data_IF_114807100394
#
_entry.id   IF_114807100394
#
_cell.length_a   1.000
_cell.length_b   1.000
_cell.length_c   1.000
_cell.angle_alpha   90.00
_cell.angle_beta   90.00
_cell.angle_gamma   90.00
#
_symmetry.space_group_name_H-M   'P 1'
#
loop_
_entity.id
_entity.type
_entity.pdbx_description
1 polymer ?
#
# COMPACT_ATOMS: atom_id res chain seq x y z
N UNK A 1 -9.62 30.90 11.18
CA UNK A 1 -9.45 29.58 10.41
C UNK A 1 -10.63 28.93 9.90
N UNK A 2 -11.36 28.13 8.96
CA UNK A 2 -12.14 26.90 8.75
C UNK A 2 -11.36 26.14 8.07
N UNK A 3 -11.06 24.86 8.51
CA UNK A 3 -10.09 24.01 8.50
C UNK A 3 -11.21 23.45 6.94
N UNK A 4 -10.95 22.97 5.51
CA UNK A 4 -11.36 22.41 4.57
C UNK A 4 -11.69 21.00 4.11
N UNK A 5 -9.98 19.71 4.25
CA UNK A 5 -9.72 19.05 4.05
C UNK A 5 -8.62 18.18 5.02
N UNK A 6 -8.64 17.02 5.28
CA UNK A 6 -8.11 16.53 6.06
C UNK A 6 -7.05 15.42 5.33
N UNK A 7 -5.99 15.60 5.54
CA UNK A 7 -4.90 14.45 4.85
C UNK A 7 -4.14 13.65 6.46
N UNK A 8 -4.28 12.39 6.40
CA UNK A 8 -4.10 11.40 7.14
C UNK A 8 -3.11 10.39 6.92
N UNK A 9 -2.28 10.19 7.90
CA UNK A 9 -1.85 8.98 7.44
C UNK A 9 -2.12 8.15 8.28
N UNK A 10 -1.98 6.59 7.96
CA UNK A 10 -3.08 5.16 8.19
C UNK A 10 -2.41 4.70 9.76
N UNK A 11 -1.00 4.18 9.32
CA UNK A 11 -0.78 3.30 10.14
C UNK A 11 -0.10 3.97 11.34
N UNK A 12 -0.95 3.84 12.50
CA UNK A 12 -0.15 4.55 13.70
C UNK A 12 -0.87 5.63 13.95
N UNK A 13 -1.45 5.86 12.98
CA UNK A 13 -2.59 7.68 13.03
C UNK A 13 -4.20 7.32 13.13
N UNK A 14 -4.39 7.35 12.29
CA UNK A 14 -6.05 6.56 12.06
C UNK A 14 -6.21 5.25 12.61
N UNK A 15 -5.28 4.37 12.23
CA UNK A 15 -5.33 2.60 12.76
C UNK A 15 -4.84 2.20 13.58
N UNK A 16 -5.32 1.46 14.43
CA UNK A 16 -4.63 1.32 16.18
C UNK A 16 -3.28 0.37 15.79
N UNK A 17 -2.88 -0.21 16.78
CA UNK A 17 -1.38 -1.11 17.01
C UNK A 17 -1.92 -2.39 15.92
N UNK A 18 -2.87 -2.52 15.79
CA UNK A 18 -3.01 -4.17 15.72
C UNK A 18 -3.69 -3.72 13.84
N UNK A 19 -4.03 -2.18 13.16
CA UNK A 19 -3.65 -1.90 11.68
C UNK A 19 -5.40 -1.81 11.24
N UNK A 20 -6.39 -1.89 12.73
CA UNK A 20 -7.69 -1.76 12.71
C UNK A 20 -7.80 -0.52 12.97
N UNK A 21 -9.48 -0.05 11.61
CA UNK A 21 -9.97 1.16 12.14
C UNK A 21 -10.81 0.75 13.39
N UNK A 22 -10.43 1.74 14.41
CA UNK A 22 -11.40 1.94 15.75
C UNK A 22 -12.73 2.34 15.42
N UNK A 23 -14.17 2.36 15.93
CA UNK A 23 -15.71 2.70 16.29
C UNK A 23 -15.34 4.39 16.48
N UNK A 24 -14.24 4.59 17.00
CA UNK A 24 -14.31 6.16 17.21
C UNK A 24 -13.69 6.87 16.34
N UNK A 25 -12.57 6.38 15.54
CA UNK A 25 -11.81 7.26 15.01
C UNK A 25 -13.05 7.19 13.30
N UNK A 26 -13.64 6.19 13.14
CA UNK A 26 -14.95 5.92 12.23
C UNK A 26 -15.96 7.35 12.30
N UNK A 27 -16.31 6.97 13.59
CA UNK A 27 -17.42 7.78 13.85
C UNK A 27 -17.32 9.47 13.70
N UNK A 28 -15.96 9.92 14.59
CA UNK A 28 -14.74 10.75 14.22
C UNK A 28 -15.14 11.32 13.22
N UNK A 29 -14.44 10.62 12.45
CA UNK A 29 -14.54 11.04 10.60
C UNK A 29 -15.74 11.35 10.17
N UNK A 30 -16.43 10.01 10.45
CA UNK A 30 -17.92 10.43 9.77
C UNK A 30 -18.46 11.59 10.11
N UNK A 31 -19.29 11.86 11.37
CA UNK A 31 -19.69 13.05 11.70
C UNK A 31 -18.83 14.32 11.41
N UNK A 32 -17.53 14.35 11.16
CA UNK A 32 -16.65 15.64 10.67
C UNK A 32 -17.35 16.53 9.26
N UNK A 33 -17.75 15.42 8.27
CA UNK A 33 -18.21 16.02 7.23
C UNK A 33 -17.14 16.83 6.48
N UNK A 34 -15.85 16.46 7.07
CA UNK A 34 -15.04 17.05 6.30
C UNK A 34 -14.19 15.92 5.28
N UNK A 35 -13.64 16.53 3.92
CA UNK A 35 -13.46 16.07 2.96
C UNK A 35 -11.92 15.21 3.68
N UNK A 36 -11.51 13.53 3.25
CA UNK A 36 -10.51 13.23 3.60
C UNK A 36 -9.87 12.63 2.91
N UNK A 37 -8.52 12.78 2.67
CA UNK A 37 -7.90 12.17 1.47
C UNK A 37 -6.36 10.92 3.04
N UNK A 38 -7.00 9.84 2.52
CA UNK A 38 -5.74 8.83 3.00
C UNK A 38 -3.91 9.05 2.28
N UNK A 39 -3.27 9.01 3.12
CA UNK A 39 -2.02 8.78 2.63
C UNK A 39 -0.77 8.06 3.26
N UNK A 40 -0.96 6.95 2.46
CA UNK A 40 -0.22 5.44 2.84
C UNK A 40 1.06 4.73 1.89
N UNK A 41 2.05 4.01 3.10
CA UNK A 41 2.52 3.49 1.73
C UNK A 41 2.43 2.51 1.39
N UNK A 42 1.08 1.49 1.99
CA UNK A 42 0.43 0.38 1.64
C UNK A 42 -0.11 0.89 0.23
N UNK A 43 -0.30 -0.52 -0.66
CA UNK A 43 -1.06 -0.11 -2.25
C UNK A 43 -2.55 0.11 -2.00
N UNK A 44 -3.01 0.00 -2.77
CA UNK A 44 -4.57 0.52 -3.11
C UNK A 44 -5.38 -0.58 -2.53
N UNK A 45 -4.84 -1.98 -2.64
CA UNK A 45 -5.30 -2.94 -2.45
C UNK A 45 -5.66 -3.65 -0.25
N UNK A 46 -4.66 -2.75 0.03
CA UNK A 46 -4.37 -2.49 1.65
C UNK A 46 -5.50 -2.05 1.72
N UNK A 47 -5.42 -0.73 1.33
CA UNK A 47 -6.20 0.44 1.66
C UNK A 47 -8.11 0.55 1.30
N UNK A 48 -8.25 -0.31 0.63
CA UNK A 48 -9.66 -0.77 -0.09
C UNK A 48 -10.62 -0.46 1.65
N UNK A 49 -10.28 -1.60 2.29
CA UNK A 49 -11.37 -1.74 3.37
C UNK A 49 -11.57 -0.56 4.04
N UNK A 50 -10.71 0.32 4.45
CA UNK A 50 -10.70 1.17 5.45
C UNK A 50 -11.39 2.22 4.41
N UNK A 51 -10.91 2.75 3.37
CA UNK A 51 -11.57 3.62 1.93
C UNK A 51 -13.22 3.00 2.07
N UNK A 52 -13.77 2.03 1.66
CA UNK A 52 -15.27 1.72 2.17
C UNK A 52 -15.39 1.83 3.17
N UNK A 53 -15.01 1.18 4.23
CA UNK A 53 -15.55 1.25 5.60
C UNK A 53 -16.06 2.94 5.86
N UNK A 54 -14.78 3.88 5.39
CA UNK A 54 -15.04 5.36 5.75
C UNK A 54 -15.76 6.39 4.83
N UNK A 55 -16.41 5.60 3.37
CA UNK A 55 -16.75 5.78 2.17
C UNK A 55 -16.71 7.03 1.58
N UNK A 56 -14.81 7.07 1.37
CA UNK A 56 -14.33 7.72 1.15
C UNK A 56 -14.44 8.11 -0.44
N UNK A 57 -14.77 9.30 -1.19
CA UNK A 57 -14.52 9.84 -2.30
C UNK A 57 -13.96 10.35 -2.91
N UNK A 58 -13.00 11.11 -2.06
CA UNK A 58 -12.25 11.96 -2.05
C UNK A 58 -10.64 11.32 -2.91
N UNK A 59 -9.73 11.30 -3.62
CA UNK A 59 -8.89 11.09 -3.72
C UNK A 59 -8.08 10.72 -2.33
N UNK A 60 -7.34 9.39 -2.54
CA UNK A 60 -6.54 8.28 -2.34
C UNK A 60 -4.55 8.54 -2.16
N UNK A 61 -4.09 8.87 -1.56
CA UNK A 61 -2.35 8.70 -2.00
C UNK A 61 -1.93 7.18 -1.61
N UNK A 62 -2.15 6.22 -2.22
CA UNK A 62 -1.29 5.15 -1.88
C UNK A 62 0.56 5.19 -2.20
N UNK A 63 1.07 3.96 -1.82
CA UNK A 63 2.61 3.88 -2.31
C UNK A 63 3.43 4.96 -2.26
N UNK A 64 3.40 5.69 -0.87
CA UNK A 64 4.49 6.58 -0.81
C UNK A 64 4.04 7.94 -1.66
N UNK A 65 3.29 8.29 -1.93
CA UNK A 65 2.82 9.10 -3.21
C UNK A 65 2.89 8.76 -5.01
N UNK A 66 3.36 7.60 -4.88
CA UNK A 66 3.85 7.28 -6.32
C UNK A 66 1.91 6.91 -6.99
N UNK A 67 1.09 6.51 -6.28
CA UNK A 67 -0.23 6.55 -6.99
C UNK A 67 -1.38 7.70 -6.25
N UNK A 68 -1.81 8.39 -7.15
CA UNK A 68 -2.92 9.16 -6.55
C UNK A 68 -4.61 7.95 -7.27
N UNK A 69 -5.21 7.87 -6.35
CA UNK A 69 -7.08 7.53 -6.71
C UNK A 69 -8.21 7.31 -6.49
N UNK A 70 -9.02 7.22 -7.03
CA UNK A 70 -10.79 7.42 -6.41
C UNK A 70 -10.48 5.99 -6.81
N UNK A 71 -11.72 5.54 -5.65
CA UNK A 71 -12.27 4.21 -5.11
C UNK A 71 -13.77 4.47 -5.59
N UNK A 72 -14.63 3.89 -6.22
CA UNK A 72 -16.22 4.07 -6.11
C UNK A 72 -16.90 2.29 -6.56
N UNK A 73 -17.91 2.09 -6.59
CA UNK A 73 -18.66 0.62 -6.73
C UNK A 73 -18.51 0.37 -8.52
N UNK A 74 -17.89 0.97 -9.27
CA UNK A 74 -17.25 0.62 -10.53
C UNK A 74 -15.74 0.26 -10.42
N UNK A 75 -15.00 0.28 -9.24
CA UNK A 75 -13.66 0.31 -8.99
C UNK A 75 -12.57 1.16 -9.19
N UNK A 76 -11.55 1.30 -8.96
CA UNK A 76 -10.34 2.10 -8.98
C UNK A 76 -10.44 3.08 -9.77
N UNK A 77 -9.78 3.93 -10.16
CA UNK A 77 -9.83 4.94 -11.15
C UNK A 77 -8.54 5.59 -10.77
N UNK A 78 -7.44 5.85 -11.39
CA UNK A 78 -6.41 6.04 -11.48
C UNK A 78 -6.38 8.18 -12.04
N UNK A 79 -6.18 8.67 -10.92
CA UNK A 79 -5.49 9.88 -11.32
C UNK A 79 -4.25 10.34 -11.46
N UNK A 80 -3.21 10.13 -10.99
CA UNK A 80 -2.15 10.61 -11.15
C UNK A 80 -0.65 9.42 -10.39
N UNK A 81 0.11 8.85 -11.61
CA UNK A 81 0.77 7.82 -11.37
C UNK A 81 2.31 8.27 -11.65
N UNK A 82 3.04 7.53 -10.79
CA UNK A 82 4.57 7.35 -10.87
C UNK A 82 4.80 6.00 -10.87
N UNK A 83 5.81 5.24 -11.42
CA UNK A 83 6.18 4.33 -11.03
C UNK A 83 7.82 4.12 -11.20
N UNK A 84 8.14 3.15 -10.47
CA UNK A 84 9.73 3.02 -10.80
C UNK A 84 10.41 2.69 -12.29
N UNK A 85 11.44 3.01 -12.39
CA UNK A 85 12.11 2.70 -13.43
C UNK A 85 12.46 0.90 -13.43
N UNK A 86 11.97 0.53 -14.69
CA UNK A 86 12.12 -1.16 -14.51
C UNK A 86 13.97 -1.45 -14.52
N UNK A 87 14.38 -0.75 -15.18
CA UNK A 87 16.22 -1.26 -14.75
C UNK A 87 16.40 -1.17 -13.66
N UNK A 88 16.24 -0.17 -12.78
CA UNK A 88 16.46 0.16 -11.06
C UNK A 88 15.89 -0.43 -10.44
N UNK A 89 14.17 -1.27 -11.02
CA UNK A 89 14.20 -2.70 -10.12
C UNK A 89 14.36 -3.68 -10.55
N UNK A 90 15.10 -3.94 -11.68
CA UNK A 90 15.73 -5.23 -11.98
C UNK A 90 16.90 -5.36 -10.73
N UNK A 91 18.02 -4.27 -11.29
CA UNK A 91 19.22 -4.07 -10.33
C UNK A 91 19.26 -3.96 -8.85
N UNK A 92 18.05 -3.35 -8.44
CA UNK A 92 17.66 -3.65 -6.52
C UNK A 92 17.11 -5.64 -6.40
N UNK A 93 16.55 -5.46 -7.18
CA UNK A 93 15.90 -7.51 -6.78
C UNK A 93 17.14 -7.79 -7.26
N UNK A 94 18.07 -8.01 -8.53
CA UNK A 94 19.03 -8.60 -8.67
C UNK A 94 20.16 -8.63 -7.20
N UNK A 95 20.20 -7.40 -7.33
CA UNK A 95 21.74 -7.11 -5.73
C UNK A 95 21.19 -7.55 -4.80
N UNK A 96 19.72 -7.21 -4.06
CA UNK A 96 19.31 -7.57 -2.67
C UNK A 96 19.41 -9.37 -2.67
N UNK A 97 18.84 -10.27 -3.71
CA UNK A 97 18.69 -11.38 -4.28
C UNK A 97 19.92 -11.97 -3.73
N UNK A 98 21.17 -11.51 -4.46
CA UNK A 98 22.48 -12.25 -4.28
C UNK A 98 23.16 -11.88 -2.98
N UNK A 99 23.15 -10.48 -2.13
CA UNK A 99 24.12 -10.03 -1.23
C UNK A 99 23.44 -10.62 -0.15
N UNK A 100 22.00 -10.40 -0.33
CA UNK A 100 20.89 -10.15 1.12
C UNK A 100 20.16 -11.72 1.17
N UNK A 101 20.57 -12.93 0.84
CA UNK A 101 19.94 -14.02 0.68
C UNK A 101 18.79 -14.58 1.62
N UNK A 102 19.00 -13.46 3.05
CA UNK A 102 17.68 -13.51 4.06
C UNK A 102 16.89 -12.75 4.09
N UNK A 103 16.92 -11.27 3.07
CA UNK A 103 15.78 -10.54 3.56
C UNK A 103 14.56 -11.29 2.31
N UNK A 104 13.37 -10.80 2.97
CA UNK A 104 12.55 -10.76 2.64
C UNK A 104 11.97 -10.11 1.39
N UNK A 105 12.08 -10.41 0.34
CA UNK A 105 11.68 -9.29 -0.82
C UNK A 105 10.61 -9.42 -1.64
N UNK A 106 10.39 -7.98 -1.46
CA UNK A 106 8.99 -8.27 -1.93
C UNK A 106 8.54 -6.76 -2.61
N UNK A 107 7.69 -6.91 -4.08
CA UNK A 107 7.52 -5.96 -4.59
C UNK A 107 5.89 -5.61 -5.25
N UNK A 108 5.33 -4.17 -5.45
CA UNK A 108 4.44 -4.40 -5.72
C UNK A 108 3.54 -3.90 -7.07
N UNK A 109 2.91 -4.47 -8.20
CA UNK A 109 2.16 -3.54 -8.92
C UNK A 109 1.10 -2.93 -8.68
N UNK A 110 -0.31 -2.38 -9.40
CA UNK A 110 -1.05 -1.64 -8.49
C UNK A 110 -2.25 -2.89 -8.08
N UNK A 111 -1.98 -4.16 -9.33
CA UNK A 111 -3.22 -5.54 -8.57
C UNK A 111 -2.40 -6.54 -7.74
N UNK A 112 -1.15 -6.69 -7.54
CA UNK A 112 -0.46 -7.62 -7.14
C UNK A 112 0.57 -7.30 -6.18
N UNK A 113 0.89 -7.83 -4.97
CA UNK A 113 2.26 -8.38 -4.38
C UNK A 113 2.60 -9.74 -4.91
N UNK A 114 4.15 -9.38 -5.08
CA UNK A 114 5.02 -9.98 -5.89
C UNK A 114 6.13 -10.27 -5.15
N UNK A 115 6.99 -11.71 -4.72
CA UNK A 115 7.86 -12.04 -3.90
C UNK A 115 8.75 -13.28 -5.04
N UNK A 116 10.09 -13.39 -4.93
CA UNK A 116 10.95 -14.28 -5.31
C UNK A 116 10.66 -15.80 -4.47
N UNK A 117 10.14 -15.46 -3.32
CA UNK A 117 9.98 -16.90 -2.35
C UNK A 117 9.24 -16.45 -0.95
N UNK A 118 8.45 -17.80 -0.85
CA UNK A 118 7.68 -17.55 0.42
C UNK A 118 8.74 -17.76 1.59
N UNK A 119 9.08 -16.69 2.54
CA UNK A 119 9.42 -16.93 3.78
C UNK A 119 8.89 -16.25 4.86
N UNK A 120 9.67 -15.95 5.66
CA UNK A 120 9.12 -15.54 7.14
C UNK A 120 8.61 -14.29 6.82
N UNK A 121 9.06 -13.29 6.27
CA UNK A 121 8.19 -12.19 5.70
C UNK A 121 6.88 -11.93 5.34
N UNK A 122 7.13 -12.84 4.04
CA UNK A 122 5.92 -13.37 3.59
C UNK A 122 4.92 -13.75 4.31
N UNK A 123 4.86 -14.48 5.41
CA UNK A 123 4.00 -14.99 5.94
C UNK A 123 3.75 -13.86 6.57
N UNK A 124 4.70 -12.83 7.48
CA UNK A 124 4.20 -11.77 8.33
C UNK A 124 3.13 -11.10 7.46
N UNK A 125 3.81 -10.39 6.45
CA UNK A 125 3.15 -9.16 5.87
C UNK A 125 1.33 -10.37 4.94
N UNK A 126 1.61 -11.72 4.91
CA UNK A 126 0.04 -12.42 4.48
C UNK A 126 -0.57 -11.61 6.01
N UNK A 127 -0.31 -11.76 7.04
CA UNK A 127 -0.99 -12.24 7.80
C UNK A 127 -1.64 -10.68 8.39
N UNK A 128 -0.82 -9.75 8.25
CA UNK A 128 -0.96 -8.24 8.57
C UNK A 128 -1.81 -7.56 7.33
N UNK A 129 -2.02 -7.96 6.23
CA UNK A 129 -2.26 -7.40 4.78
C UNK A 129 -3.92 -8.32 4.26
N UNK A 130 -3.83 -9.72 4.88
CA UNK A 130 -4.82 -10.70 4.41
C UNK A 130 -4.59 -11.04 2.87
N UNK A 131 -3.31 -10.48 2.12
CA UNK A 131 -3.13 -10.70 0.76
C UNK A 131 -2.02 -11.85 0.57
N UNK A 132 -2.28 -12.24 -0.57
CA UNK A 132 -1.61 -13.44 -1.01
C UNK A 132 -0.43 -13.02 -2.45
N UNK A 133 0.62 -13.49 -1.96
CA UNK A 133 1.98 -13.13 -3.03
C UNK A 133 1.99 -13.88 -4.02
N UNK A 134 1.94 -13.87 -5.03
CA UNK A 134 2.13 -14.37 -6.55
C UNK A 134 3.89 -14.31 -6.41
N UNK A 135 4.31 -15.55 -6.43
CA UNK A 135 6.11 -15.94 -6.26
C UNK A 135 5.95 -15.91 -8.33
N UNK A 136 7.22 -14.73 -7.95
CA UNK A 136 7.58 -14.84 -9.66
C UNK A 136 8.97 -13.87 -10.09
N UNK A 137 9.65 -13.97 -10.77
CA UNK A 137 11.00 -13.57 -10.91
C UNK A 137 10.48 -12.24 -11.51
N UNK A 138 10.95 -11.22 -11.40
CA UNK A 138 10.68 -10.02 -12.42
C UNK A 138 11.28 -10.14 -13.39
N UNK A 139 10.29 -9.82 -14.69
CA UNK A 139 10.33 -9.78 -16.22
C UNK A 139 11.20 -8.53 -16.71
N UNK A 140 10.51 -7.28 -16.21
CA UNK A 140 10.78 -5.90 -16.30
C UNK A 140 9.38 -5.25 -17.27
N UNK A 141 8.06 -6.55 -17.35
CA UNK A 141 7.28 -5.91 -18.00
C UNK A 141 5.99 -5.29 -17.20
N UNK A 142 6.06 -5.35 -15.93
CA UNK A 142 5.13 -5.20 -14.95
C UNK A 142 5.65 -3.62 -14.35
N UNK A 143 5.14 -2.58 -14.36
CA UNK A 143 4.73 -1.54 -13.48
C UNK A 143 4.78 -1.53 -12.06
N UNK A 144 6.28 -1.26 -11.67
CA UNK A 144 6.16 -1.33 -10.30
C UNK A 144 5.85 -0.06 -9.40
N UNK A 145 5.44 0.19 -8.11
CA UNK A 145 5.12 1.07 -7.72
C UNK A 145 5.99 1.12 -5.95
N UNK A 146 6.45 -0.02 -5.70
CA UNK A 146 7.23 -0.47 -4.39
C UNK A 146 7.81 -1.40 -4.36
N UNK A 147 8.98 -1.17 -3.84
CA UNK A 147 10.18 -2.77 -3.36
C UNK A 147 9.70 -2.49 -1.86
N UNK A 148 9.95 -3.52 -1.57
CA UNK A 148 9.98 -3.76 -0.05
C UNK A 148 10.70 -4.94 0.91
N UNK A 149 11.72 -4.44 1.62
CA UNK A 149 12.29 -5.57 2.10
C UNK A 149 11.87 -5.58 3.60
N UNK A 150 12.06 -6.65 4.16
CA UNK A 150 11.57 -7.25 5.57
C UNK A 150 12.95 -8.05 6.13
N UNK A 151 13.54 -7.69 7.20
CA UNK A 151 15.03 -7.89 7.65
C UNK A 151 14.51 -8.38 8.84
N UNK A 152 15.20 -9.60 9.28
CA UNK A 152 15.25 -10.05 10.54
C UNK A 152 16.42 -10.46 11.44
N UNK A 153 16.79 -9.56 12.11
CA UNK A 153 18.21 -9.89 13.47
C UNK A 153 18.29 -11.11 13.53
#
# INVERSE_FOLDING_TARGET
>A
MKIKHIFTDMDGTLLDSHGALSDTNHWSIYYSELPITLVSARSPLEMSDVVEKLQLSTPQIAFNGNLTFTQNQFGLQILDKNTLNSETVFQILDYVSNEFPKVSLNWYSLAHWYTNKQDKGTFIQKALTGLEPRIKTFDGQSEIYKIMMIVFD
#
